data_IF_944147397489
#
_entry.id   IF_944147397489
#
_cell.length_a   1.000
_cell.length_b   1.000
_cell.length_c   1.000
_cell.angle_alpha   90.00
_cell.angle_beta   90.00
_cell.angle_gamma   90.00
#
_symmetry.space_group_name_H-M   'P 1'
#
loop_
_entity.id
_entity.type
_entity.pdbx_description
1 polymer ?
#
# COMPACT_ATOMS: atom_id res chain seq x y z
N UNK A 1 18.98 15.54 -9.45
CA UNK A 1 18.29 17.09 -8.95
C UNK A 1 16.86 17.20 -8.48
N UNK A 2 16.46 17.20 -7.65
CA UNK A 2 14.99 16.59 -7.37
C UNK A 2 14.60 18.10 -8.14
N UNK A 3 13.36 18.39 -8.19
CA UNK A 3 12.50 19.91 -9.26
C UNK A 3 11.80 20.42 -8.19
N UNK A 4 11.57 21.19 -8.49
CA UNK A 4 10.90 22.39 -7.49
C UNK A 4 9.57 21.80 -6.78
N UNK A 5 8.87 21.51 -8.22
CA UNK A 5 7.41 21.16 -8.31
C UNK A 5 7.42 19.76 -7.46
N UNK A 6 8.49 18.74 -7.72
CA UNK A 6 8.42 17.29 -7.03
C UNK A 6 8.42 18.00 -5.44
N UNK A 7 8.76 18.35 -5.13
CA UNK A 7 9.23 18.71 -3.51
C UNK A 7 7.86 19.00 -3.17
N UNK A 8 7.37 20.37 -3.32
CA UNK A 8 5.83 20.50 -3.37
C UNK A 8 5.11 19.28 -3.03
N UNK A 9 4.82 18.38 -4.12
CA UNK A 9 4.07 17.53 -4.08
C UNK A 9 4.52 16.43 -2.76
N UNK A 10 5.65 15.94 -2.43
CA UNK A 10 6.53 15.26 -1.57
C UNK A 10 5.71 16.12 0.12
N UNK A 11 6.33 17.22 0.10
CA UNK A 11 6.01 17.96 1.07
C UNK A 11 4.58 17.98 1.50
N UNK A 12 3.91 18.20 0.53
CA UNK A 12 2.15 17.94 0.57
C UNK A 12 1.70 16.63 1.17
N UNK A 13 2.07 15.65 0.46
CA UNK A 13 2.13 13.79 0.99
C UNK A 13 2.49 13.60 2.14
N UNK A 14 3.40 13.86 2.68
CA UNK A 14 4.41 13.78 3.88
C UNK A 14 3.14 14.56 5.16
N UNK A 15 2.69 16.06 4.70
CA UNK A 15 1.47 16.60 5.37
C UNK A 15 0.07 15.85 5.68
N UNK A 16 -0.47 15.13 4.31
CA UNK A 16 -1.29 14.76 4.39
C UNK A 16 -1.63 13.62 5.01
N UNK A 17 -0.50 12.23 4.82
CA UNK A 17 -0.37 10.98 4.74
C UNK A 17 -0.10 10.76 6.37
N UNK A 18 0.76 11.89 7.18
CA UNK A 18 1.46 11.75 8.40
C UNK A 18 0.80 11.25 9.61
N UNK A 19 -0.87 11.71 9.66
CA UNK A 19 -1.60 10.99 10.07
C UNK A 19 -2.17 9.78 10.23
N UNK A 20 -1.50 9.23 9.30
CA UNK A 20 -2.07 7.81 9.30
C UNK A 20 -0.92 6.64 9.62
N UNK A 21 0.24 7.29 9.58
CA UNK A 21 1.58 6.17 9.67
C UNK A 21 3.15 7.05 9.66
N UNK A 22 3.83 6.71 9.39
CA UNK A 22 5.86 7.12 9.59
C UNK A 22 5.72 6.91 7.79
N UNK A 23 6.10 7.92 7.20
CA UNK A 23 6.59 8.23 6.08
C UNK A 23 8.32 7.58 6.06
N UNK A 24 8.45 6.87 5.00
CA UNK A 24 9.75 6.54 4.60
C UNK A 24 9.64 6.62 2.97
N UNK A 25 10.80 8.08 2.85
CA UNK A 25 11.10 8.15 1.57
C UNK A 25 11.78 7.71 1.13
N UNK A 26 11.58 6.85 -0.01
CA UNK A 26 12.61 6.49 -0.82
C UNK A 26 12.75 6.70 -2.89
N UNK A 27 13.64 7.71 -2.58
CA UNK A 27 13.87 8.23 -3.81
C UNK A 27 14.58 6.51 -4.55
N UNK A 28 13.86 6.48 -5.98
CA UNK A 28 13.77 5.62 -6.98
C UNK A 28 13.75 6.16 -7.97
N UNK A 29 15.09 5.98 -8.50
CA UNK A 29 14.88 6.59 -10.49
C UNK A 29 14.70 5.04 -11.11
N UNK A 30 13.48 5.18 -11.76
CA UNK A 30 13.08 4.15 -12.74
C UNK A 30 13.30 4.93 -13.73
N UNK A 31 13.65 3.80 -14.60
CA UNK A 31 14.30 3.45 -15.78
C UNK A 31 13.28 3.82 -17.30
N UNK A 32 12.27 4.72 -16.51
CA UNK A 32 11.23 4.56 -18.04
C UNK A 32 10.49 5.82 -17.89
N UNK A 33 11.53 6.72 -18.32
CA UNK A 33 10.74 8.17 -19.06
C UNK A 33 10.06 9.07 -18.11
N UNK A 34 9.81 8.56 -17.09
CA UNK A 34 9.21 9.56 -15.91
C UNK A 34 10.25 9.82 -14.40
N UNK A 35 10.32 10.50 -13.84
CA UNK A 35 11.19 10.70 -12.17
C UNK A 35 9.54 10.31 -11.53
N UNK A 36 9.69 9.08 -11.09
CA UNK A 36 9.19 8.44 -10.12
C UNK A 36 9.75 8.51 -8.78
N UNK A 37 9.03 8.77 -7.99
CA UNK A 37 9.51 8.57 -6.09
C UNK A 37 8.31 7.54 -6.13
N UNK A 38 9.05 6.57 -4.89
CA UNK A 38 8.62 5.74 -4.01
C UNK A 38 8.84 6.42 -2.81
N UNK A 39 7.31 6.23 -1.82
CA UNK A 39 6.89 6.61 -0.31
C UNK A 39 6.49 5.28 -0.15
N UNK A 40 7.36 4.33 0.79
CA UNK A 40 6.63 3.47 1.67
C UNK A 40 5.63 4.74 3.00
N UNK A 41 4.67 4.10 3.26
CA UNK A 41 3.92 4.38 4.49
C UNK A 41 4.05 3.65 5.24
N UNK A 42 4.61 3.57 6.26
CA UNK A 42 4.66 2.66 7.64
C UNK A 42 3.58 2.61 8.23
N UNK A 43 2.49 2.01 8.56
CA UNK A 43 1.08 2.17 9.87
C UNK A 43 1.62 1.25 10.74
N UNK A 44 1.86 1.70 11.96
CA UNK A 44 2.01 0.89 13.10
C UNK A 44 0.56 -0.05 13.25
N UNK A 45 0.83 -1.40 12.85
CA UNK A 45 -0.32 -2.29 12.99
C UNK A 45 -0.23 -3.55 13.89
N UNK A 46 0.63 -3.24 14.98
CA UNK A 46 1.26 -4.52 15.90
C UNK A 46 2.21 -5.37 14.77
N UNK A 47 1.48 -5.69 13.43
CA UNK A 47 2.14 -6.75 12.64
C UNK A 47 2.61 -6.35 11.27
N UNK A 48 3.81 -6.67 11.50
CA UNK A 48 5.19 -6.11 10.13
C UNK A 48 4.34 -6.07 8.97
N UNK A 49 3.91 -7.15 8.42
CA UNK A 49 3.92 -7.76 7.54
C UNK A 49 2.40 -7.15 6.55
N UNK A 50 1.79 -6.64 7.84
CA UNK A 50 0.58 -5.75 7.55
C UNK A 50 0.98 -3.94 7.40
N UNK A 51 1.86 -3.36 7.94
CA UNK A 51 2.49 -2.60 8.49
C UNK A 51 2.69 -1.57 7.05
N UNK A 52 3.30 -1.71 5.94
CA UNK A 52 3.86 -1.18 5.04
C UNK A 52 2.83 -1.16 4.05
N UNK A 53 2.35 -0.16 3.77
CA UNK A 53 1.13 0.17 2.29
C UNK A 53 2.14 1.38 1.49
N UNK A 54 2.55 0.94 0.14
CA UNK A 54 3.21 1.35 -0.94
C UNK A 54 2.72 2.50 -2.09
N UNK A 55 3.37 3.24 -1.95
CA UNK A 55 2.52 4.96 -2.52
C UNK A 55 3.41 5.23 -3.12
N UNK A 56 2.97 6.07 -4.24
CA UNK A 56 3.71 6.36 -5.47
C UNK A 56 3.64 7.22 -5.68
N UNK A 57 4.25 8.78 -6.09
CA UNK A 57 3.96 9.79 -6.42
C UNK A 57 5.14 10.42 -8.14
N UNK A 58 4.04 10.74 -8.81
CA UNK A 58 5.13 10.71 -10.61
C UNK A 58 4.43 12.28 -10.55
N UNK A 59 5.71 12.91 -11.48
CA UNK A 59 6.10 14.19 -11.77
C UNK A 59 5.11 14.88 -12.77
N UNK A 60 4.15 13.70 -13.11
CA UNK A 60 2.59 14.37 -13.93
C UNK A 60 1.89 14.33 -13.45
N UNK A 61 1.69 14.77 -11.69
CA UNK A 61 0.73 14.62 -10.82
C UNK A 61 -0.29 13.25 -10.45
N UNK A 62 -0.14 12.14 -11.16
CA UNK A 62 -0.30 11.09 -10.55
C UNK A 62 0.05 10.32 -9.50
N UNK A 63 -0.80 9.70 -8.88
CA UNK A 63 -0.51 8.74 -7.72
C UNK A 63 -0.65 6.82 -7.75
N UNK A 64 0.04 6.63 -7.41
CA UNK A 64 0.20 4.80 -6.99
C UNK A 64 -0.39 4.51 -5.35
N UNK A 65 -1.02 3.63 -5.76
CA UNK A 65 -1.30 2.99 -4.20
C UNK A 65 -0.89 1.27 -4.32
N UNK A 66 -0.46 0.96 -3.70
CA UNK A 66 -0.35 -0.91 -3.73
C UNK A 66 0.16 -1.71 -2.33
N UNK A 67 -0.16 -2.59 -1.97
CA UNK A 67 0.95 -3.31 -0.93
C UNK A 67 1.06 -5.02 -1.69
N UNK A 68 2.49 -4.66 -2.91
CA UNK A 68 3.30 -5.61 -2.86
C UNK A 68 4.67 -5.78 -2.70
N UNK A 69 5.29 -4.39 -2.16
CA UNK A 69 6.56 -4.66 -1.64
C UNK A 69 6.21 -5.70 -0.68
N UNK A 70 5.67 -5.74 0.47
CA UNK A 70 5.78 -6.83 1.55
C UNK A 70 3.78 -6.96 1.66
N UNK A 71 3.80 -8.22 0.80
CA UNK A 71 2.62 -8.68 0.51
C UNK A 71 2.53 -9.53 2.38
N UNK A 72 1.59 -9.89 2.96
CA UNK A 72 0.99 -10.36 3.88
C UNK A 72 0.99 -12.07 3.72
N UNK A 73 0.40 -12.80 5.16
CA UNK A 73 0.39 -13.99 4.94
C UNK A 73 -0.40 -14.66 5.86
N UNK A 74 -1.35 -15.53 5.32
CA UNK A 74 -2.75 -16.50 5.65
C UNK A 74 -2.10 -17.95 6.18
N UNK A 75 -2.22 -18.83 7.40
CA UNK A 75 -1.71 -19.82 6.91
C UNK A 75 -3.44 -21.15 7.04
N UNK A 76 -4.48 -20.46 7.51
CA UNK A 76 -5.31 -21.21 7.49
C UNK A 76 -6.41 -20.99 6.46
N UNK A 77 -7.42 -21.99 6.35
CA UNK A 77 -8.44 -21.34 4.69
C UNK A 77 -9.47 -20.42 5.58
N UNK A 78 -9.19 -20.38 6.41
CA UNK A 78 -10.50 -19.93 7.76
C UNK A 78 -10.04 -18.46 7.76
N UNK A 79 -8.55 -18.39 8.18
CA UNK A 79 -7.99 -16.72 7.92
C UNK A 79 -7.95 -16.30 6.54
N UNK A 80 -7.52 -17.10 5.46
CA UNK A 80 -8.20 -16.76 4.14
C UNK A 80 -9.80 -16.04 3.53
N UNK A 81 -10.39 -17.12 4.03
CA UNK A 81 -12.11 -16.58 4.04
C UNK A 81 -12.18 -15.38 4.87
N UNK A 82 -12.01 -15.16 5.59
CA UNK A 82 -11.82 -14.10 6.72
C UNK A 82 -11.37 -12.62 5.98
N UNK A 83 -9.97 -13.07 5.44
CA UNK A 83 -9.50 -11.46 4.98
C UNK A 83 -10.41 -11.36 3.63
N UNK A 84 -10.40 -12.19 2.84
CA UNK A 84 -11.55 -12.18 1.35
C UNK A 84 -12.86 -11.59 1.95
N UNK A 85 -13.53 -11.71 2.87
CA UNK A 85 -15.13 -11.24 3.52
C UNK A 85 -14.41 -9.71 3.86
N UNK A 86 -13.47 -9.27 4.87
CA UNK A 86 -12.98 -7.91 5.08
C UNK A 86 -12.84 -7.15 3.94
N UNK A 87 -12.27 -7.32 2.55
CA UNK A 87 -12.13 -7.19 1.44
C UNK A 87 -13.44 -7.25 0.54
N UNK A 88 -14.24 -7.93 0.79
CA UNK A 88 -15.40 -7.84 0.41
C UNK A 88 -16.31 -6.58 0.11
N UNK A 89 -16.65 -6.17 -1.13
CA UNK A 89 -17.51 -4.86 -1.72
C UNK A 89 -16.42 -3.31 -1.37
N UNK A 90 -15.28 -3.62 -1.06
CA UNK A 90 -14.09 -2.46 -1.07
C UNK A 90 -13.58 -2.55 -2.40
N UNK A 91 -12.80 -1.05 -2.75
CA UNK A 91 -12.26 -1.08 -3.53
C UNK A 91 -11.27 -2.16 -4.04
N UNK A 92 -10.49 -2.73 -3.33
CA UNK A 92 -9.47 -3.06 -3.46
C UNK A 92 -9.87 -4.57 -3.50
N UNK A 93 -9.07 -5.14 -4.74
CA UNK A 93 -8.85 -6.54 -4.96
C UNK A 93 -7.60 -7.27 -4.73
N UNK A 94 -7.87 -8.17 -4.27
CA UNK A 94 -6.69 -9.29 -3.86
C UNK A 94 -6.43 -10.20 -4.79
N UNK A 95 -4.81 -10.09 -4.96
CA UNK A 95 -4.01 -10.95 -5.73
C UNK A 95 -4.03 -11.99 -4.42
N UNK A 96 -4.00 -13.51 -4.83
CA UNK A 96 -3.98 -14.62 -3.35
C UNK A 96 -3.10 -15.84 -4.44
N UNK A 97 -2.25 -16.17 -4.13
CA UNK A 97 -1.57 -17.30 -4.49
C UNK A 97 -1.35 -18.25 -3.22
N UNK A 98 -1.42 -19.38 -3.47
CA UNK A 98 -1.13 -20.50 -2.80
C UNK A 98 0.64 -20.80 -2.99
N UNK A 99 1.04 -20.79 -1.94
CA UNK A 99 2.69 -20.96 -1.92
C UNK A 99 2.73 -22.32 -1.56
N UNK A 100 3.85 -23.15 -2.49
CA UNK A 100 4.01 -24.35 -1.85
C UNK A 100 5.30 -24.95 -1.05
N UNK A 101 4.05 -25.50 0.34
CA UNK A 101 4.72 -25.46 1.16
C UNK A 101 3.84 -26.77 1.88
N UNK A 102 4.47 -27.57 2.97
CA UNK A 102 4.07 -28.39 3.50
C UNK A 102 2.40 -28.23 4.57
N UNK A 103 2.65 -26.95 5.10
CA UNK A 103 1.43 -26.50 5.28
C UNK A 103 0.40 -25.64 4.52
N UNK A 104 -0.75 -25.26 4.85
CA UNK A 104 -1.57 -23.99 3.86
C UNK A 104 -1.00 -22.93 4.20
N UNK A 105 -0.85 -22.42 3.16
CA UNK A 105 0.28 -20.93 3.05
C UNK A 105 -0.29 -20.09 1.90
N UNK A 106 -1.03 -19.10 2.44
CA UNK A 106 -1.29 -18.50 1.05
C UNK A 106 -0.64 -16.89 1.36
N UNK A 107 0.00 -16.00 0.21
CA UNK A 107 0.56 -14.90 0.04
C UNK A 107 -0.80 -14.10 -0.69
N UNK A 108 -0.76 -12.84 0.17
CA UNK A 108 -2.02 -12.20 -0.49
C UNK A 108 -1.56 -10.78 -0.54
N UNK A 109 -2.04 -9.94 -1.38
CA UNK A 109 -1.13 -8.75 -1.94
C UNK A 109 -2.53 -7.71 -2.43
N UNK A 110 -2.25 -6.51 -2.22
CA UNK A 110 -3.26 -5.53 -3.53
C UNK A 110 -2.67 -5.40 -4.48
N UNK A 111 -3.20 -5.18 -5.59
CA UNK A 111 -2.84 -4.71 -6.57
C UNK A 111 -2.42 -3.19 -6.82
N UNK A 112 -1.99 -2.62 -7.76
CA UNK A 112 -1.70 -1.49 -8.08
C UNK A 112 -2.79 -0.89 -8.18
N UNK A 113 -3.45 0.47 -7.46
CA UNK A 113 -4.20 1.08 -8.07
C UNK A 113 -3.41 2.47 -8.46
N UNK A 114 -4.43 3.03 -9.48
CA UNK A 114 -3.38 4.97 -9.69
C UNK A 114 -4.91 5.76 -9.74
N UNK A 115 -4.14 6.83 -9.24
CA UNK A 115 -5.01 8.17 -8.96
C UNK A 115 -4.70 9.29 -9.43
N UNK A 116 -5.64 10.09 -10.14
CA UNK A 116 -5.45 11.39 -10.43
C UNK A 116 -5.48 12.34 -9.47
N UNK A 117 -5.93 12.58 -8.52
CA UNK A 117 -5.51 13.10 -7.12
C UNK A 117 -5.31 12.72 -6.01
N UNK A 118 -4.53 13.88 -5.29
CA UNK A 118 -4.35 13.68 -3.72
C UNK A 118 -5.19 13.08 -3.00
N UNK A 119 -6.51 13.68 -3.08
CA UNK A 119 -7.85 13.57 -2.31
C UNK A 119 -8.07 12.29 -2.28
N UNK A 120 -8.11 11.83 -3.62
CA UNK A 120 -8.88 10.22 -4.11
C UNK A 120 -7.85 9.48 -3.43
N UNK A 121 -6.16 9.49 -3.51
CA UNK A 121 -5.36 8.66 -2.84
C UNK A 121 -5.18 8.69 -1.67
N UNK A 122 -5.61 9.94 -0.52
CA UNK A 122 -5.56 9.94 0.76
C UNK A 122 -7.17 9.09 1.06
N UNK A 123 -8.10 9.55 0.59
CA UNK A 123 -9.30 8.52 1.15
C UNK A 123 -9.00 6.96 0.59
N UNK A 124 -8.46 6.62 0.05
CA UNK A 124 -7.67 5.02 -0.49
C UNK A 124 -6.80 4.83 0.73
N UNK A 125 -6.39 5.17 0.83
CA UNK A 125 -5.07 5.00 2.38
C UNK A 125 -6.09 4.46 3.34
N UNK A 126 -7.24 5.94 3.86
CA UNK A 126 -7.43 5.98 5.18
C UNK A 126 -8.69 4.64 5.10
N UNK A 127 -9.07 4.51 3.95
CA UNK A 127 -10.14 2.59 3.54
C UNK A 127 -9.35 1.85 3.41
N UNK A 128 -7.58 1.78 3.14
CA UNK A 128 -6.98 0.53 2.83
C UNK A 128 -6.37 0.16 4.48
N UNK A 129 -6.27 1.35 5.61
CA UNK A 129 -5.34 1.08 6.54
C UNK A 129 -6.87 1.01 7.48
N UNK A 130 -8.18 1.12 7.63
CA UNK A 130 -9.25 0.56 8.03
C UNK A 130 -9.17 -0.90 7.34
N UNK A 131 -9.44 -1.49 6.68
CA UNK A 131 -9.26 -2.55 6.02
C UNK A 131 -8.27 -3.56 6.85
N UNK A 132 -6.94 -3.30 6.96
CA UNK A 132 -5.77 -4.10 7.32
C UNK A 132 -5.81 -3.89 8.54
N UNK A 133 -6.24 -3.30 9.59
CA UNK A 133 -6.12 -3.62 11.18
C UNK A 133 -7.71 -4.17 11.17
N UNK A 134 -8.43 -4.62 10.30
CA UNK A 134 -9.34 -5.83 10.57
C UNK A 134 -9.03 -7.29 10.69
N UNK A 135 -7.83 -7.24 9.77
CA UNK A 135 -7.08 -8.89 9.31
C UNK A 135 -6.70 -9.38 10.45
N UNK A 136 -6.91 -10.91 10.74
CA UNK A 136 -6.80 -11.25 12.14
C UNK A 136 -4.90 -11.05 12.00
N UNK A 137 -4.38 -11.06 13.68
CA UNK A 137 -3.09 -10.72 13.54
C UNK A 137 -2.83 -11.96 13.96
N UNK A 138 -1.32 -12.32 13.54
CA UNK A 138 -0.86 -13.68 14.50
C UNK A 138 -0.34 -13.42 15.91
#
# INVERSE_FOLDING_TARGET
>A
MMTKEFREIKDTLEKELAVYGILELIEHVSDHEYRAYDVCLNIDFDDPDLSCIDVYAFANGTFKLAKKCNSFFVEELEELQKVVSIFYGSPFSLDIERINVIWPRYSIEIPTLTFNSLSELVEHVHVLKILLNKVPRK
#
